data_IF_709894326356
#
_entry.id   IF_709894326356
#
_cell.length_a   1.000
_cell.length_b   1.000
_cell.length_c   1.000
_cell.angle_alpha   90.00
_cell.angle_beta   90.00
_cell.angle_gamma   90.00
#
_symmetry.space_group_name_H-M   'P 1'
#
loop_
_entity.id
_entity.type
_entity.pdbx_description
1 polymer ?
#
# COMPACT_ATOMS: atom_id res chain seq x y z
N UNK A 1 -11.83 -1.10 -22.23
CA UNK A 1 -10.93 -0.34 -21.67
C UNK A 1 -10.97 -0.96 -20.38
N UNK A 2 -10.00 -2.19 -19.92
CA UNK A 2 -10.42 -3.17 -18.84
C UNK A 2 -10.10 -2.14 -17.34
N UNK A 3 -10.56 -2.67 -16.75
CA UNK A 3 -10.77 -2.07 -15.15
C UNK A 3 -9.61 -1.20 -14.44
N UNK A 4 -8.36 -1.83 -14.84
CA UNK A 4 -6.88 -1.32 -14.28
C UNK A 4 -6.68 0.00 -14.88
N UNK A 5 -7.34 0.33 -15.76
CA UNK A 5 -7.03 1.58 -16.69
C UNK A 5 -7.81 2.52 -16.74
N UNK A 6 -9.59 1.96 -16.28
CA UNK A 6 -10.03 2.93 -15.83
C UNK A 6 -10.18 3.40 -14.71
N UNK A 7 -9.60 2.62 -13.45
CA UNK A 7 -9.13 3.00 -12.10
C UNK A 7 -7.83 4.29 -12.25
N UNK A 8 -7.29 4.05 -12.99
CA UNK A 8 -5.96 5.04 -13.58
C UNK A 8 -6.65 6.17 -14.09
N UNK A 9 -7.36 6.43 -14.59
CA UNK A 9 -8.18 7.70 -15.28
C UNK A 9 -9.04 8.16 -14.71
N UNK A 10 -9.44 7.56 -13.51
CA UNK A 10 -10.20 8.05 -12.80
C UNK A 10 -9.97 8.54 -11.78
N UNK A 11 -7.93 8.69 -11.44
CA UNK A 11 -7.69 8.98 -10.46
C UNK A 11 -6.30 10.31 -11.09
N UNK A 12 -6.83 10.27 -12.95
CA UNK A 12 -6.01 11.02 -13.49
C UNK A 12 -5.85 12.49 -12.74
N UNK A 13 -6.68 13.08 -12.31
CA UNK A 13 -7.22 14.86 -11.81
C UNK A 13 -7.19 14.71 -10.49
N UNK A 14 -6.39 15.54 -10.02
CA UNK A 14 -6.66 16.01 -8.69
C UNK A 14 -7.88 16.19 -8.19
N UNK A 15 -8.46 15.55 -7.25
CA UNK A 15 -9.79 15.11 -6.40
C UNK A 15 -10.21 14.17 -6.97
N UNK A 16 -9.63 13.60 -8.32
CA UNK A 16 -10.19 12.07 -8.73
C UNK A 16 -10.71 11.24 -7.66
N UNK A 17 -11.67 10.42 -7.80
CA UNK A 17 -11.77 9.77 -6.80
C UNK A 17 -12.48 8.60 -7.47
N UNK A 18 -12.28 6.87 -7.11
CA UNK A 18 -12.88 5.72 -7.90
C UNK A 18 -13.28 5.27 -6.43
N UNK A 19 -14.56 4.44 -6.73
CA UNK A 19 -14.89 3.17 -4.96
C UNK A 19 -14.86 1.86 -5.62
N UNK A 20 -14.18 1.24 -4.90
CA UNK A 20 -13.89 -0.56 -5.69
C UNK A 20 -14.36 -1.16 -4.29
N UNK A 21 -15.00 -2.17 -5.23
CA UNK A 21 -15.51 -3.56 -4.33
C UNK A 21 -14.40 -4.57 -3.86
N UNK A 22 -14.19 -5.21 -3.10
CA UNK A 22 -12.66 -5.97 -3.00
C UNK A 22 -12.67 -7.14 -1.93
N UNK A 23 -12.96 -8.35 -1.51
CA UNK A 23 -13.26 -9.10 -0.56
C UNK A 23 -14.03 -8.35 0.44
N UNK A 24 -14.91 -8.27 0.06
CA UNK A 24 -16.29 -8.02 1.11
C UNK A 24 -16.08 -6.28 1.53
N UNK A 25 -14.76 -5.71 1.40
CA UNK A 25 -15.27 -4.53 1.56
C UNK A 25 -15.27 -3.46 0.69
N UNK A 26 -15.72 -2.20 0.96
CA UNK A 26 -15.37 -1.01 -0.20
C UNK A 26 -14.29 -0.31 -0.12
N UNK A 27 -13.33 0.01 -0.74
CA UNK A 27 -12.27 0.66 -1.49
C UNK A 27 -12.35 1.86 -1.76
N UNK A 28 -12.27 3.16 -1.32
CA UNK A 28 -12.05 3.77 -1.98
C UNK A 28 -10.46 4.82 -1.85
N UNK A 29 -10.25 5.10 -3.20
CA UNK A 29 -9.48 5.96 -3.55
C UNK A 29 -8.89 6.75 -4.09
N UNK A 30 -8.88 8.31 -3.57
CA UNK A 30 -8.86 9.26 -3.86
C UNK A 30 -7.31 10.15 -4.03
N UNK A 31 -6.81 10.94 -5.26
CA UNK A 31 -5.78 11.74 -5.47
C UNK A 31 -6.39 13.02 -4.78
N UNK A 32 -5.30 13.53 -4.14
CA UNK A 32 -5.13 14.51 -3.07
C UNK A 32 -3.74 15.26 -3.04
N UNK A 33 -3.62 16.23 -2.24
CA UNK A 33 -2.44 17.56 -2.31
C UNK A 33 -2.30 17.78 -0.94
N UNK A 34 -1.11 17.56 -0.45
CA UNK A 34 -1.13 17.84 1.03
C UNK A 34 -0.41 19.41 1.46
N UNK A 35 -0.46 20.35 0.24
CA UNK A 35 0.37 21.32 0.00
C UNK A 35 2.14 21.25 -0.32
N UNK A 36 2.54 20.25 -0.31
CA UNK A 36 3.97 20.06 -0.66
C UNK A 36 4.08 18.91 -2.15
N UNK A 37 3.22 17.45 -2.03
CA UNK A 37 2.92 16.75 -3.11
C UNK A 37 1.75 16.00 -3.29
N UNK A 38 1.80 15.42 -4.69
CA UNK A 38 0.29 14.60 -4.76
C UNK A 38 0.40 13.41 -4.40
N UNK A 39 -0.79 12.57 -3.83
CA UNK A 39 -0.28 11.55 -3.73
C UNK A 39 -1.82 10.65 -3.63
N UNK A 40 -1.82 9.08 -3.82
CA UNK A 40 -3.43 8.58 -3.71
C UNK A 40 -3.47 8.54 -2.36
N UNK A 41 -4.77 8.63 -2.10
CA UNK A 41 -5.05 7.93 -0.06
C UNK A 41 -6.38 6.66 -0.59
N UNK A 42 -5.75 5.96 0.46
CA UNK A 42 -7.28 5.04 0.13
C UNK A 42 -7.73 4.98 1.33
N UNK A 43 -8.90 4.70 1.39
CA UNK A 43 -10.20 4.45 2.69
C UNK A 43 -10.71 3.01 2.49
N UNK A 44 -10.59 2.26 3.35
CA UNK A 44 -11.79 1.12 3.77
C UNK A 44 -13.03 1.13 4.42
N UNK A 45 -14.06 0.83 4.10
CA UNK A 45 -15.32 0.78 4.38
C UNK A 45 -15.18 2.85 5.39
N UNK A 46 -14.81 3.52 4.05
CA UNK A 46 -15.09 4.96 4.34
C UNK A 46 -14.17 5.81 5.51
N UNK A 47 -13.05 4.78 6.10
CA UNK A 47 -12.40 5.38 6.92
C UNK A 47 -10.55 4.93 7.09
N UNK A 48 -9.77 5.55 7.94
CA UNK A 48 -8.53 5.28 8.08
C UNK A 48 -8.28 5.34 9.45
N UNK A 49 -8.18 4.40 10.12
CA UNK A 49 -7.64 4.23 11.17
C UNK A 49 -6.34 3.38 11.72
N UNK A 50 -6.03 4.27 12.36
CA UNK A 50 -4.49 4.55 13.12
C UNK A 50 -3.47 2.82 13.35
N UNK A 51 -5.09 1.99 14.11
CA UNK A 51 -4.25 0.70 14.27
C UNK A 51 -4.24 -0.15 13.04
N UNK A 52 -4.73 0.32 12.05
CA UNK A 52 -4.48 -0.30 10.91
C UNK A 52 -3.10 -0.44 10.25
N UNK A 53 -2.35 0.48 10.85
CA UNK A 53 -0.54 -0.07 10.25
C UNK A 53 0.18 -1.02 11.07
N UNK A 54 -0.72 -1.90 12.14
CA UNK A 54 0.15 -2.26 12.91
C UNK A 54 0.66 -3.87 11.96
N UNK A 55 1.65 -4.72 12.31
CA UNK A 55 2.36 -5.40 12.17
C UNK A 55 2.49 -6.87 12.76
N UNK A 56 2.24 -7.94 12.67
CA UNK A 56 2.96 -9.27 13.09
C UNK A 56 3.38 -9.90 13.06
N UNK A 57 4.76 -10.02 12.77
CA UNK A 57 5.79 -11.50 11.81
C UNK A 57 5.42 -10.68 10.16
N UNK A 58 5.51 -9.55 10.26
CA UNK A 58 5.39 -9.06 8.93
C UNK A 58 4.31 -8.68 8.05
N UNK A 59 3.19 -9.25 8.80
CA UNK A 59 1.53 -9.59 7.88
C UNK A 59 0.68 -8.56 9.10
N UNK A 60 -0.12 -7.85 7.81
CA UNK A 60 -1.02 -6.92 8.80
C UNK A 60 -2.02 -7.95 10.11
N UNK A 61 -1.82 -7.01 10.81
CA UNK A 61 -2.49 -7.56 12.13
C UNK A 61 -4.12 -7.21 11.93
N UNK A 62 -4.75 -5.81 10.90
CA UNK A 62 -6.13 -5.96 11.01
C UNK A 62 -6.37 -6.21 9.14
N UNK A 63 -7.11 -6.80 8.88
CA UNK A 63 -7.25 -7.30 7.10
C UNK A 63 -7.42 -6.09 6.45
N UNK A 64 -7.82 -4.63 6.79
CA UNK A 64 -8.16 -3.83 6.17
C UNK A 64 -7.00 -3.01 5.53
N UNK A 65 -5.60 -3.56 6.13
CA UNK A 65 -4.71 -2.89 5.86
C UNK A 65 -3.83 -3.19 4.74
N UNK A 66 -4.47 -5.00 3.72
CA UNK A 66 -3.65 -5.43 2.76
C UNK A 66 -4.17 -4.59 1.57
N UNK A 67 -5.02 -3.17 2.00
CA UNK A 67 -5.38 -2.36 0.63
C UNK A 67 -4.56 -1.17 0.87
N UNK A 68 -3.89 -1.55 1.86
CA UNK A 68 -2.31 0.05 2.35
C UNK A 68 -1.39 -0.50 1.31
N UNK A 69 -0.28 0.44 1.59
CA UNK A 69 0.92 0.39 0.83
C UNK A 69 2.03 -0.19 2.27
N UNK A 70 2.31 -1.45 1.73
CA UNK A 70 3.69 -1.72 2.73
C UNK A 70 4.77 -0.93 3.05
N UNK A 71 4.68 -0.61 3.78
CA UNK A 71 6.22 0.06 4.86
C UNK A 71 7.57 -0.87 5.26
N UNK A 72 8.84 -0.98 4.32
CA UNK A 72 9.32 -1.71 4.26
C UNK A 72 10.64 -1.30 4.93
N UNK A 73 11.33 -1.96 6.06
CA UNK A 73 13.12 -1.19 6.09
C UNK A 73 13.38 -2.20 6.81
N UNK A 74 14.91 -2.36 6.55
CA UNK A 74 15.75 -3.35 7.47
C UNK A 74 16.43 -2.81 8.16
N UNK A 75 16.80 -3.17 9.23
CA UNK A 75 17.15 -3.09 10.57
C UNK A 75 18.62 -2.54 10.35
N UNK A 76 19.40 -2.87 9.27
CA UNK A 76 20.99 -2.60 8.61
C UNK A 76 20.57 -1.97 7.69
N UNK A 77 22.10 -1.07 7.55
CA UNK A 77 21.91 -0.74 6.14
C UNK A 77 23.14 -1.84 5.32
N UNK A 78 22.78 -1.79 4.07
CA UNK A 78 23.38 -2.64 3.66
C UNK A 78 24.88 -2.79 3.02
N UNK A 79 25.26 -1.56 3.21
CA UNK A 79 26.87 -0.93 3.12
C UNK A 79 27.76 -1.77 4.33
N UNK A 80 27.05 -1.95 5.51
CA UNK A 80 27.62 -2.66 6.30
C UNK A 80 27.76 -4.08 6.14
N UNK A 81 26.94 -4.70 5.30
CA UNK A 81 26.77 -6.27 5.42
C UNK A 81 28.32 -7.13 5.49
N UNK A 82 29.37 -6.64 4.77
CA UNK A 82 30.50 -7.57 5.10
C UNK A 82 30.88 -7.55 6.63
N UNK A 83 31.06 -6.34 7.80
CA UNK A 83 31.11 -6.63 8.60
C UNK A 83 30.04 -7.30 9.43
N UNK A 84 29.07 -7.23 9.18
CA UNK A 84 27.60 -8.35 9.90
C UNK A 84 28.05 -9.92 9.20
N UNK A 85 28.18 -10.07 8.00
CA UNK A 85 28.69 -11.13 7.93
C UNK A 85 29.73 -12.23 9.02
N UNK A 86 31.18 -11.24 8.93
CA UNK A 86 32.11 -11.55 9.85
C UNK A 86 31.54 -11.60 11.11
N UNK A 87 30.95 -11.19 11.51
CA UNK A 87 30.41 -10.97 13.29
C UNK A 87 29.06 -11.87 13.82
N UNK A 88 27.99 -12.13 12.87
CA UNK A 88 27.21 -13.24 12.51
C UNK A 88 26.94 -14.36 11.79
N UNK A 89 27.64 -13.69 11.13
CA UNK A 89 27.35 -15.75 9.21
C UNK A 89 26.59 -14.72 8.55
N UNK A 90 26.73 -15.12 6.90
CA UNK A 90 26.30 -15.16 6.45
C UNK A 90 24.70 -14.81 6.79
N UNK A 91 23.76 -15.72 7.60
CA UNK A 91 22.42 -16.02 7.04
C UNK A 91 21.71 -14.81 8.05
N UNK A 92 22.28 -14.88 8.95
CA UNK A 92 22.08 -13.96 10.00
C UNK A 92 22.33 -12.50 9.49
N UNK A 93 23.35 -12.02 8.82
CA UNK A 93 23.52 -10.60 8.30
C UNK A 93 22.60 -10.32 6.88
N UNK A 94 22.45 -11.68 6.11
CA UNK A 94 21.10 -11.36 4.97
C UNK A 94 20.14 -10.79 5.48
N UNK A 95 19.56 -11.35 6.62
CA UNK A 95 18.22 -11.03 7.19
C UNK A 95 18.30 -9.60 7.96
N UNK A 96 19.44 -9.16 8.82
CA UNK A 96 19.29 -7.99 8.83
C UNK A 96 19.24 -6.90 8.11
N UNK A 97 20.21 -6.96 7.03
CA UNK A 97 20.07 -6.53 5.46
C UNK A 97 19.14 -6.12 4.87
N UNK A 98 17.72 -7.56 4.73
CA UNK A 98 16.65 -7.61 4.16
C UNK A 98 15.39 -6.74 4.30
N UNK A 99 15.04 -5.70 3.58
CA UNK A 99 13.98 -5.10 3.82
C UNK A 99 12.92 -5.96 4.67
N UNK A 100 12.18 -5.59 5.41
CA UNK A 100 11.12 -6.49 6.60
C UNK A 100 9.52 -5.36 6.54
N UNK A 101 8.79 -5.85 6.46
CA UNK A 101 7.14 -5.08 6.50
C UNK A 101 7.22 -4.52 7.83
N UNK A 102 7.37 -2.95 8.39
CA UNK A 102 7.15 -2.76 9.48
C UNK A 102 5.94 -2.02 9.71
N UNK A 103 5.16 -2.21 8.75
CA UNK A 103 3.57 -0.95 9.27
C UNK A 103 2.88 -1.18 7.37
N UNK A 104 1.83 -0.15 7.67
CA UNK A 104 1.30 -0.06 6.64
C UNK A 104 0.44 0.97 6.54
N UNK A 105 0.97 2.07 5.19
CA UNK A 105 0.13 3.60 5.04
C UNK A 105 -0.64 3.53 4.53
N UNK A 106 -1.37 4.64 4.28
CA UNK A 106 -3.01 4.37 3.89
C UNK A 106 -2.69 5.45 2.68
N UNK A 107 -1.27 5.10 1.85
CA UNK A 107 -1.23 6.62 0.57
C UNK A 107 0.06 5.30 -0.27
N UNK A 108 -0.52 5.85 -1.28
CA UNK A 108 0.51 5.23 -2.83
C UNK A 108 1.04 7.10 -3.48
N UNK A 109 2.52 7.08 -3.96
CA UNK A 109 3.08 8.33 -4.33
C UNK A 109 2.32 8.56 -5.65
N UNK A 110 2.09 7.23 -6.55
CA UNK A 110 0.99 7.00 -8.00
C UNK A 110 0.19 6.27 -8.01
N UNK A 111 -0.74 6.64 -8.93
CA UNK A 111 -2.17 6.22 -8.99
C UNK A 111 -1.56 4.78 -10.06
N UNK A 112 -0.79 4.93 -10.54
CA UNK A 112 0.42 3.90 -11.18
C UNK A 112 0.72 2.44 -9.68
N UNK A 113 1.50 3.19 -8.65
CA UNK A 113 1.77 2.42 -7.85
C UNK A 113 0.79 1.57 -7.09
N UNK A 114 -0.46 2.84 -6.91
CA UNK A 114 -2.12 1.75 -6.31
C UNK A 114 -2.79 0.65 -7.03
N UNK A 115 -2.66 0.88 -8.03
CA UNK A 115 -2.96 -0.27 -8.94
C UNK A 115 -2.47 -1.30 -9.20
N UNK A 116 -1.08 -0.86 -9.15
CA UNK A 116 -0.59 -1.96 -9.21
C UNK A 116 -0.40 -2.95 -7.76
N UNK A 117 -0.50 -2.39 -7.01
CA UNK A 117 -0.71 -2.81 -5.71
C UNK A 117 -2.18 -3.78 -5.24
N UNK A 118 -3.03 -3.27 -5.95
CA UNK A 118 -4.11 -3.46 -6.00
C UNK A 118 -4.06 -4.76 -6.72
N UNK A 119 -3.51 -4.49 -8.07
CA UNK A 119 -3.75 -6.09 -9.37
C UNK A 119 -2.99 -6.92 -8.59
N UNK A 120 -2.18 -6.53 -7.99
CA UNK A 120 -1.41 -8.18 -7.41
C UNK A 120 -2.25 -8.48 -6.30
N UNK A 121 -2.57 -8.21 -5.80
CA UNK A 121 -3.09 -8.70 -4.28
C UNK A 121 -4.95 -8.94 -4.78
N UNK A 122 -5.68 -8.12 -4.92
CA UNK A 122 -6.95 -8.43 -5.30
C UNK A 122 -7.28 -8.24 -7.04
N UNK A 123 -6.98 -9.28 -7.74
CA UNK A 123 -7.48 -8.93 -9.38
C UNK A 123 -8.52 -9.36 -9.69
N UNK A 124 -9.51 -9.74 -8.90
CA UNK A 124 -11.30 -10.08 -8.99
C UNK A 124 -11.88 -8.97 -8.42
N UNK A 125 -11.19 -7.69 -8.18
CA UNK A 125 -11.77 -6.70 -7.24
C UNK A 125 -12.26 -5.97 -8.92
N UNK A 126 -13.62 -4.96 -8.01
CA UNK A 126 -14.59 -4.72 -8.92
C UNK A 126 -14.75 -3.03 -8.61
N UNK A 127 -15.09 -1.94 -9.83
CA UNK A 127 -15.48 -0.78 -9.70
C UNK A 127 -16.88 -1.07 -9.31
N UNK A 128 -17.16 -0.13 -8.01
CA UNK A 128 -18.43 -0.11 -7.64
C UNK A 128 -18.85 1.36 -8.21
N UNK A 129 -19.81 1.39 -8.90
CA UNK A 129 -20.59 2.80 -9.30
C UNK A 129 -21.25 3.51 -8.38
N UNK A 130 -21.04 4.47 -7.88
CA UNK A 130 -21.84 4.77 -6.59
C UNK A 130 -23.04 5.43 -7.42
N UNK A 131 -24.27 5.68 -6.69
CA UNK A 131 -25.67 6.06 -6.52
C UNK A 131 -25.26 7.80 -6.40
N UNK A 132 -25.72 7.74 -7.83
CA UNK A 132 -25.73 9.72 -7.85
C UNK A 132 -26.84 9.98 -7.14
N UNK A 133 -26.37 11.17 -5.97
CA UNK A 133 -27.45 11.57 -5.42
C UNK A 133 -28.35 13.03 -5.69
#
# INVERSE_FOLDING_TARGET
>A
MNKWNEIKKRLEHLGGQVTLQADGHKVTLRKVHDGKRIFVVVYVDDYQRGEWTKVEDGKPVHPEARFWRPMKRAAYKRKGYNQLKKVFGKKKADRMVTPQVIGFVPDFGTEGSAVAHLRKHFPDLEIKEEAQP
#
